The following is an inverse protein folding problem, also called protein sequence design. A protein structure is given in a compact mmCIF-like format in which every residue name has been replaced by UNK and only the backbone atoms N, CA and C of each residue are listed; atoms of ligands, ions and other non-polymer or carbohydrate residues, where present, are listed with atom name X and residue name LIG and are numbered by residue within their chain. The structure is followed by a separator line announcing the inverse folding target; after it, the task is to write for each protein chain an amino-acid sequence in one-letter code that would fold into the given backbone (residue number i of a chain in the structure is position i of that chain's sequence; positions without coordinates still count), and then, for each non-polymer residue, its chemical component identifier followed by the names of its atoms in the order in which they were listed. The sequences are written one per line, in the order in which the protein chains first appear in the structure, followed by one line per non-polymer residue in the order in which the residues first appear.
data_IF_696610572971
#
_entry.id   IF_696610572971
#
_cell.length_a   1.000
_cell.length_b   1.000
_cell.length_c   1.000
_cell.angle_alpha   90.00
_cell.angle_beta   90.00
_cell.angle_gamma   90.00
#
_symmetry.space_group_name_H-M   'P 1'
#
loop_
_entity.id
_entity.type
_entity.pdbx_description
1 polymer ?
#
# COMPACT_ATOMS: atom_id res chain seq x y z
N UNK A 1 -10.02 10.30 5.15
CA UNK A 1 -10.05 9.34 4.45
C UNK A 1 -8.81 8.67 5.75
N UNK A 2 -8.10 7.47 5.81
CA UNK A 2 -7.43 6.92 6.60
C UNK A 2 -6.17 6.53 6.54
N UNK A 3 -5.03 7.15 7.27
CA UNK A 3 -3.64 7.19 6.79
C UNK A 3 -3.74 5.52 6.80
N UNK A 4 -2.97 4.46 5.77
CA UNK A 4 -2.69 3.31 5.40
C UNK A 4 -1.68 2.79 7.34
N UNK A 5 -0.81 3.75 7.42
CA UNK A 5 0.32 3.79 8.69
C UNK A 5 0.00 3.64 9.70
N UNK A 6 -0.75 4.80 10.80
CA UNK A 6 -1.45 4.68 11.49
C UNK A 6 -3.27 4.78 11.61
N UNK A 7 -3.58 4.35 10.59
CA UNK A 7 -4.89 4.49 10.47
C UNK A 7 -5.89 6.09 11.05
N UNK A 8 -5.24 6.76 11.80
CA UNK A 8 -5.86 8.21 11.28
C UNK A 8 -6.47 9.02 10.61
N UNK A 9 -7.93 9.34 10.84
CA UNK A 9 -8.90 10.44 9.46
C UNK A 9 -7.79 11.99 9.78
N UNK A 10 -7.02 12.15 8.68
CA UNK A 10 -6.56 13.31 9.10
C UNK A 10 -6.72 14.14 7.81
N UNK A 11 -6.84 15.20 7.42
CA UNK A 11 -7.47 15.59 6.13
C UNK A 11 -5.62 15.94 5.44
N UNK A 12 -4.71 16.39 5.83
CA UNK A 12 -3.38 16.58 5.32
C UNK A 12 -2.53 15.24 5.36
N UNK A 13 -1.84 15.36 4.01
CA UNK A 13 -1.04 14.28 3.65
C UNK A 13 -0.84 14.04 2.19
N UNK A 14 -0.20 12.87 1.80
CA UNK A 14 -0.15 12.53 0.20
C UNK A 14 -0.94 11.43 0.11
N UNK A 15 -1.14 11.17 -0.88
CA UNK A 15 -2.00 9.69 -1.55
C UNK A 15 -0.88 9.15 -2.87
N UNK A 16 -0.63 7.68 -2.46
CA UNK A 16 -0.06 7.07 -3.19
C UNK A 16 -0.87 5.93 -3.26
N UNK A 17 -0.40 5.51 -4.58
CA UNK A 17 -1.70 3.92 -5.33
C UNK A 17 -2.70 3.79 -4.98
N UNK A 18 -3.39 4.87 -4.39
CA UNK A 18 -4.93 4.96 -4.20
C UNK A 18 -4.81 5.24 -2.64
N UNK A 19 -3.82 5.31 -2.02
CA UNK A 19 -3.73 5.03 -0.29
C UNK A 19 -3.45 6.04 -0.02
N UNK A 20 -3.95 6.81 0.78
CA UNK A 20 -3.52 7.79 1.95
C UNK A 20 -3.17 7.86 2.85
N UNK A 21 -1.66 8.60 2.98
CA UNK A 21 -0.42 8.57 4.49
C UNK A 21 -0.47 9.85 4.53
N UNK A 22 -0.67 9.97 6.01
CA UNK A 22 -0.76 11.40 6.53
C UNK A 22 0.22 11.90 6.25
N UNK A 23 0.54 13.30 6.83
CA UNK A 23 1.97 14.27 6.63
C UNK A 23 2.54 13.74 7.73
N UNK A 24 2.46 13.47 9.04
CA UNK A 24 3.28 13.21 10.33
C UNK A 24 4.11 11.58 9.37
N UNK A 25 3.12 10.75 8.93
CA UNK A 25 3.74 9.22 8.35
C UNK A 25 4.70 9.39 7.22
N UNK A 26 4.68 10.23 6.75
CA UNK A 26 5.52 10.53 5.46
C UNK A 26 7.03 11.48 6.32
N UNK A 27 6.45 12.63 6.47
CA UNK A 27 7.60 12.90 7.44
C UNK A 27 8.44 12.12 8.23
N UNK A 28 7.89 11.41 8.81
CA UNK A 28 8.51 10.08 9.44
C UNK A 28 9.39 9.00 8.60
N UNK A 29 8.59 8.82 7.14
CA UNK A 29 9.48 7.76 6.35
C UNK A 29 10.45 8.63 5.70
N UNK A 30 10.36 9.73 5.44
CA UNK A 30 11.44 10.76 4.83
C UNK A 30 12.23 10.84 5.90
N UNK A 31 12.35 11.19 6.89
CA UNK A 31 13.36 11.24 7.94
C UNK A 31 13.78 9.85 8.56
N UNK A 32 13.57 8.98 8.10
CA UNK A 32 13.75 7.41 8.52
C UNK A 32 14.87 6.83 7.93
N UNK A 33 15.84 6.22 8.79
CA UNK A 33 17.20 5.98 8.19
C UNK A 33 16.78 4.74 7.59
N UNK A 34 16.98 4.50 5.83
CA UNK A 34 16.84 2.97 5.49
C UNK A 34 17.48 1.93 6.40
N UNK A 35 18.22 1.53 7.12
CA UNK A 35 18.71 0.76 8.55
C UNK A 35 17.43 0.46 9.38
N UNK A 36 16.74 1.33 9.44
CA UNK A 36 15.89 0.96 10.48
C UNK A 36 14.18 0.19 9.83
N UNK A 37 14.66 -0.24 11.04
CA UNK A 37 12.61 -1.33 11.19
C UNK A 37 11.58 -0.77 10.75
N UNK A 38 11.41 0.40 10.98
CA UNK A 38 10.56 1.35 10.21
C UNK A 38 10.42 0.98 8.88
N UNK A 39 11.60 1.47 7.97
CA UNK A 39 11.55 1.77 6.54
C UNK A 39 11.23 0.35 5.96
N UNK A 40 11.35 -0.89 6.38
CA UNK A 40 11.22 -1.78 5.98
C UNK A 40 9.24 -2.24 6.13
N UNK A 41 9.00 -2.00 7.25
CA UNK A 41 7.68 -1.97 7.58
C UNK A 41 6.55 -1.17 6.37
N UNK A 42 7.44 0.33 6.52
CA UNK A 42 6.62 1.35 4.87
C UNK A 42 6.70 0.33 3.65
N UNK A 43 8.06 -0.22 3.61
CA UNK A 43 8.15 -1.29 2.07
C UNK A 43 6.83 -2.05 2.21
N UNK A 44 6.90 -3.09 2.89
CA UNK A 44 6.00 -4.30 3.41
C UNK A 44 4.43 -3.29 3.24
N UNK A 45 4.19 -2.27 3.80
CA UNK A 45 2.53 -1.51 3.91
C UNK A 45 2.88 -1.54 1.91
N UNK A 46 3.76 -0.51 1.42
CA UNK A 46 3.31 -0.22 0.39
C UNK A 46 3.05 -1.85 -0.77
N UNK A 47 4.05 -2.57 -0.80
CA UNK A 47 4.06 -3.90 -1.24
C UNK A 47 2.84 -4.61 -1.02
N UNK A 48 2.61 -4.84 -0.28
CA UNK A 48 0.70 -5.09 0.70
C UNK A 48 -0.26 -4.49 0.07
N UNK A 49 -0.30 -2.99 -0.59
CA UNK A 49 -1.07 -2.38 -1.11
C UNK A 49 -1.26 -2.44 -2.70
N UNK A 50 -0.14 -3.25 -3.34
CA UNK A 50 -0.02 -3.22 -4.74
C UNK A 50 -0.69 -5.02 -4.93
N UNK A 51 -1.13 -6.01 -3.53
CA UNK A 51 -2.13 -6.64 -4.25
C UNK A 51 -3.72 -6.40 -4.33
N UNK A 52 -3.94 -5.36 -5.00
CA UNK A 52 -5.00 -5.83 -5.85
C UNK A 52 -5.43 -7.67 -5.60
N UNK A 53 -6.30 -7.83 -5.62
CA UNK A 53 -6.84 -9.15 -5.45
C UNK A 53 -7.43 -9.52 -6.48
N UNK A 54 -6.72 -9.51 -7.59
CA UNK A 54 -6.32 -9.76 -9.20
C UNK A 54 -4.95 -9.55 -9.54
N UNK A 55 -4.41 -10.47 -9.15
CA UNK A 55 -3.48 -11.89 -10.67
C UNK A 55 -2.73 -12.79 -10.19
N UNK A 56 -3.06 -13.80 -9.86
CA UNK A 56 -2.50 -14.77 -9.99
C UNK A 56 -2.35 -15.45 -8.55
N UNK A 57 -3.34 -16.27 -8.14
CA UNK A 57 -3.08 -17.73 -7.97
C UNK A 57 -3.51 -18.20 -9.46
N UNK A 58 -2.75 -19.30 -9.95
CA UNK A 58 -2.81 -20.09 -11.00
C UNK A 58 -4.05 -20.76 -10.76
N UNK A 59 -5.12 -20.72 -11.60
CA UNK A 59 -6.31 -20.70 -11.46
C UNK A 59 -6.74 -20.51 -12.87
N UNK A 60 -7.03 -21.70 -13.91
CA UNK A 60 -6.86 -21.47 -15.43
C UNK A 60 -8.01 -21.04 -16.24
N UNK A 61 -8.12 -20.14 -16.43
CA UNK A 61 -9.42 -19.45 -16.89
C UNK A 61 -9.55 -20.14 -18.30
N UNK A 62 -10.51 -21.16 -17.56
CA UNK A 62 -10.75 -21.77 -19.27
C UNK A 62 -11.83 -20.93 -20.01
N UNK A 63 -11.51 -20.42 -20.88
CA UNK A 63 -12.36 -19.95 -22.09
C UNK A 63 -13.40 -20.64 -22.76
N UNK A 64 -13.95 -21.53 -22.54
CA UNK A 64 -15.32 -22.27 -23.37
C UNK A 64 -16.40 -20.94 -23.54
N UNK A 65 -15.32 -20.50 -24.92
CA UNK A 65 -16.10 -19.99 -25.92
C UNK A 65 -17.25 -21.01 -26.36
N UNK A 66 -18.73 -21.03 -26.67
CA UNK A 66 -19.52 -20.45 -27.54
C UNK A 66 -21.00 -20.01 -27.06
N UNK A 67 -21.28 -19.26 -28.24
CA UNK A 67 -22.65 -18.98 -29.01
C UNK A 67 -23.90 -19.08 -28.11
#
# INVERSE_FOLDING_TARGET
MKCIVCGKSIQEGIIVNSRFICLKCEERMVNSNIDTDFYNYFIDVLKKSRINKLDTKGESINCQNRL
#
